data_IF_853716550741
#
_entry.id   IF_853716550741
#
_cell.length_a   1.000
_cell.length_b   1.000
_cell.length_c   1.000
_cell.angle_alpha   90.00
_cell.angle_beta   90.00
_cell.angle_gamma   90.00
#
_symmetry.space_group_name_H-M   'P 1'
#
loop_
_entity.id
_entity.type
_entity.pdbx_description
1 polymer ?
#
# COMPACT_ATOMS: atom_id res chain seq x y z
N UNK A 1 12.30 18.47 22.81
CA UNK A 1 11.40 17.17 22.82
C UNK A 1 11.54 16.74 21.43
N UNK A 2 11.83 15.25 21.35
CA UNK A 2 12.12 14.89 20.29
C UNK A 2 10.82 15.05 19.34
N UNK A 3 10.99 14.84 18.20
CA UNK A 3 10.08 14.95 17.47
C UNK A 3 9.22 13.62 17.44
N UNK A 4 8.18 13.32 17.90
CA UNK A 4 7.17 12.76 18.08
C UNK A 4 6.97 11.85 16.87
N UNK A 5 7.29 10.67 16.58
CA UNK A 5 7.48 10.12 14.97
C UNK A 5 6.32 9.83 14.61
N UNK A 6 5.48 10.50 13.56
CA UNK A 6 3.55 10.69 13.35
C UNK A 6 4.05 9.38 12.20
N UNK A 7 2.99 8.62 12.41
CA UNK A 7 2.62 7.54 11.49
C UNK A 7 2.82 7.99 10.17
N UNK A 8 1.76 9.15 10.12
CA UNK A 8 0.49 9.72 9.19
C UNK A 8 1.82 10.56 8.26
N UNK A 9 3.10 11.35 8.89
CA UNK A 9 4.27 11.37 8.60
C UNK A 9 4.57 10.35 7.51
N UNK A 10 4.82 9.45 8.21
CA UNK A 10 6.02 8.79 7.77
C UNK A 10 5.39 7.81 6.29
N UNK A 11 4.02 7.60 6.34
CA UNK A 11 3.22 7.13 5.23
C UNK A 11 3.40 8.10 3.93
N UNK A 12 3.16 9.40 4.25
CA UNK A 12 3.23 10.94 3.42
C UNK A 12 5.13 10.71 2.60
N UNK A 13 5.48 10.70 3.93
CA UNK A 13 7.21 10.88 3.51
C UNK A 13 7.24 9.55 1.83
N UNK A 14 6.86 8.26 2.48
CA UNK A 14 7.17 7.06 1.70
C UNK A 14 6.37 7.39 0.21
N UNK A 15 5.04 8.16 0.20
CA UNK A 15 4.27 8.47 -0.96
C UNK A 15 5.05 9.25 -1.90
N UNK A 16 6.14 10.09 -1.10
CA UNK A 16 6.70 11.46 -1.66
C UNK A 16 7.47 10.33 -2.90
N UNK A 17 8.16 9.91 -2.80
CA UNK A 17 9.30 8.45 -3.13
C UNK A 17 8.00 7.81 -4.72
N UNK A 18 8.93 8.00 -5.89
CA UNK A 18 8.40 7.20 -6.98
C UNK A 18 8.10 5.79 -6.19
N UNK A 19 7.12 5.40 -6.83
CA UNK A 19 6.53 4.27 -6.85
C UNK A 19 7.75 2.45 -6.58
N UNK A 20 8.67 2.67 -7.36
CA UNK A 20 9.67 1.70 -7.94
C UNK A 20 10.51 1.38 -5.85
N UNK A 21 10.43 3.08 -5.28
CA UNK A 21 11.74 3.15 -4.39
C UNK A 21 10.33 2.92 -2.69
N UNK A 22 9.21 2.86 -3.20
CA UNK A 22 8.15 2.76 -1.77
C UNK A 22 8.19 1.83 -1.40
N UNK A 23 8.54 1.37 -0.07
CA UNK A 23 8.51 0.37 1.40
C UNK A 23 7.13 -0.10 2.12
N UNK A 24 6.30 1.43 1.97
CA UNK A 24 5.10 1.08 2.40
C UNK A 24 3.79 1.12 1.67
N UNK A 25 2.84 0.35 2.11
CA UNK A 25 1.11 0.87 1.03
C UNK A 25 1.07 2.02 0.52
N UNK A 26 0.51 2.11 -0.56
CA UNK A 26 -0.21 3.93 -0.74
C UNK A 26 -1.31 3.45 -1.49
N UNK A 27 -1.80 4.51 -1.33
CA UNK A 27 -3.38 4.59 -2.03
C UNK A 27 -3.21 5.17 -3.34
N UNK A 28 -3.64 4.61 -4.58
CA UNK A 28 -4.21 5.28 -5.94
C UNK A 28 -5.46 5.09 -6.32
N UNK A 29 -6.66 6.29 -6.86
CA UNK A 29 -7.65 6.57 -7.39
C UNK A 29 -7.59 6.81 -8.66
N UNK A 30 -8.39 5.76 -9.59
CA UNK A 30 -8.56 6.32 -10.73
C UNK A 30 -9.89 5.35 -11.19
N UNK A 31 -10.50 6.40 -12.11
CA UNK A 31 -11.49 5.84 -12.49
C UNK A 31 -13.00 5.63 -11.69
N UNK A 32 -12.90 6.31 -10.49
CA UNK A 32 -13.45 6.22 -9.16
C UNK A 32 -13.35 4.99 -8.87
N UNK A 33 -12.14 3.94 -8.85
CA UNK A 33 -12.12 2.71 -8.14
C UNK A 33 -10.49 3.28 -7.44
N UNK A 34 -10.92 3.01 -5.68
CA UNK A 34 -9.30 3.40 -4.79
C UNK A 34 -8.62 1.65 -4.61
N UNK A 35 -7.47 1.66 -4.90
CA UNK A 35 -6.71 0.48 -4.55
C UNK A 35 -5.07 0.83 -3.66
N UNK A 36 -5.03 -0.10 -2.75
CA UNK A 36 -3.97 -0.20 -2.00
C UNK A 36 -2.95 -1.18 -2.64
N UNK A 37 -2.19 -0.34 -3.15
CA UNK A 37 -0.82 -0.67 -3.92
C UNK A 37 0.53 -1.16 -2.98
N UNK A 38 0.51 -2.72 -2.71
CA UNK A 38 1.23 -3.59 -1.75
C UNK A 38 2.66 -3.54 -2.27
N UNK A 39 3.79 -2.56 -2.15
CA UNK A 39 5.40 -2.73 -2.29
C UNK A 39 5.47 -4.26 -2.18
N UNK A 40 6.37 -5.11 -2.74
CA UNK A 40 6.78 -6.35 -3.14
C UNK A 40 8.45 -6.54 -3.04
N UNK A 41 8.97 -7.58 -2.39
CA UNK A 41 9.81 -7.44 -2.96
C UNK A 41 10.44 -7.36 -3.93
N UNK A 42 12.05 -6.96 -4.27
CA UNK A 42 12.19 -7.27 -5.61
C UNK A 42 12.48 -8.85 -6.26
N UNK A 43 12.24 -9.75 -5.95
CA UNK A 43 12.04 -11.01 -6.47
C UNK A 43 10.89 -11.19 -7.30
N UNK A 44 9.49 -10.67 -6.52
CA UNK A 44 8.28 -10.98 -7.49
C UNK A 44 8.15 -10.19 -8.70
N UNK A 45 7.32 -10.90 -9.47
CA UNK A 45 7.21 -10.63 -10.60
C UNK A 45 6.53 -9.33 -10.93
N UNK A 46 5.71 -8.75 -10.36
CA UNK A 46 4.66 -8.03 -9.85
C UNK A 46 4.19 -7.77 -8.87
N UNK A 47 3.64 -6.31 -8.86
CA UNK A 47 3.19 -5.24 -7.64
C UNK A 47 1.92 -5.79 -7.41
N UNK A 48 1.06 -6.02 -6.33
CA UNK A 48 -0.38 -6.18 -6.38
C UNK A 48 -0.59 -5.20 -5.95
N UNK A 49 -2.16 -4.66 -6.56
CA UNK A 49 -2.80 -3.43 -6.31
C UNK A 49 -4.55 -4.30 -5.89
N UNK A 50 -4.43 -4.13 -4.33
CA UNK A 50 -5.90 -4.47 -3.83
C UNK A 50 -6.72 -3.35 -3.65
N UNK A 51 -8.17 -3.88 -4.17
CA UNK A 51 -9.33 -3.11 -4.50
C UNK A 51 -9.91 -2.64 -2.30
N UNK A 52 -9.88 -1.51 -2.58
CA UNK A 52 -10.44 -1.15 -1.01
C UNK A 52 -11.15 -1.27 -0.67
N UNK A 53 -12.32 -1.52 -1.34
CA UNK A 53 -13.42 -2.07 -0.31
C UNK A 53 -13.98 -3.59 -0.79
N UNK A 54 -13.18 -3.98 -1.39
CA UNK A 54 -13.45 -5.22 -1.75
C UNK A 54 -12.23 -6.28 -1.76
N UNK A 55 -12.49 -7.46 -1.56
CA UNK A 55 -11.33 -8.70 -1.64
C UNK A 55 -10.95 -9.15 -2.61
N UNK A 56 -10.57 -7.86 -3.39
CA UNK A 56 -10.00 -8.43 -5.15
C UNK A 56 -8.72 -7.44 -5.30
N UNK A 57 -7.72 -8.19 -6.11
CA UNK A 57 -6.50 -7.48 -6.28
C UNK A 57 -6.03 -7.57 -7.80
N UNK A 58 -5.15 -6.59 -8.28
CA UNK A 58 -4.93 -7.13 -9.59
C UNK A 58 -3.22 -6.81 -9.55
N UNK A 59 -2.96 -7.54 -10.61
CA UNK A 59 -1.07 -6.54 -11.20
C UNK A 59 -1.00 -5.41 -10.95
N UNK A 60 0.15 -4.54 -10.49
CA UNK A 60 0.28 -3.30 -10.45
C UNK A 60 0.12 -2.88 -12.20
N UNK A 61 1.16 -3.71 -12.96
CA UNK A 61 1.40 -2.90 -14.16
C UNK A 61 -0.57 -3.10 -14.99
N UNK A 62 -1.31 -3.89 -15.01
CA UNK A 62 -2.62 -4.16 -15.14
C UNK A 62 -3.43 -2.96 -14.62
N UNK A 63 -3.23 -2.92 -13.54
CA UNK A 63 -3.70 -1.09 -13.03
C UNK A 63 -3.29 -0.25 -13.34
N UNK A 64 -1.58 0.21 -13.67
CA UNK A 64 -1.36 1.44 -14.63
C UNK A 64 -1.16 1.79 -15.58
N UNK A 65 -1.82 0.38 -16.17
CA UNK A 65 -2.27 0.46 -17.66
C UNK A 65 -3.89 0.83 -17.61
N UNK A 66 -4.65 0.01 -17.52
CA UNK A 66 -6.17 0.03 -17.30
C UNK A 66 -7.03 0.84 -16.34
N UNK A 67 -6.27 1.71 -15.17
CA UNK A 67 -6.92 1.97 -14.44
C UNK A 67 -8.33 1.04 -13.74
N UNK A 68 -9.53 1.72 -13.57
CA UNK A 68 -10.99 0.93 -13.38
C UNK A 68 -11.04 -0.14 -14.25
N UNK A 69 -10.96 -0.37 -15.34
CA UNK A 69 -10.95 -1.34 -16.38
C UNK A 69 -10.12 -2.36 -16.12
N UNK A 70 -8.86 -2.87 -15.34
CA UNK A 70 -8.19 -3.39 -14.74
C UNK A 70 -8.69 -4.48 -14.57
N UNK A 71 -8.05 -6.27 -15.01
CA UNK A 71 -8.44 -7.40 -14.39
C UNK A 71 -8.15 -7.70 -13.34
N UNK A 72 -9.41 -7.50 -12.15
CA UNK A 72 -9.80 -8.03 -10.45
C UNK A 72 -9.73 -9.40 -10.47
N UNK A 73 -9.49 -9.78 -9.47
CA UNK A 73 -9.52 -11.51 -9.11
C UNK A 73 -9.73 -11.27 -8.09
N UNK A 74 -10.61 -12.17 -7.15
CA UNK A 74 -10.73 -12.63 -5.76
C UNK A 74 -9.45 -12.89 -5.26
N UNK A 75 -9.45 -12.06 -3.53
CA UNK A 75 -8.48 -12.55 -3.23
C UNK A 75 -9.21 -13.38 -1.77
N UNK A 76 -9.07 -14.16 -1.20
CA UNK A 76 -9.71 -15.23 0.22
C UNK A 76 -10.11 -14.60 1.02
N UNK A 77 -8.80 -13.50 1.22
CA UNK A 77 -8.35 -13.11 3.07
C UNK A 77 -8.30 -11.30 3.09
N UNK A 78 -7.98 -10.78 2.09
CA UNK A 78 -7.31 -9.38 1.77
C UNK A 78 -7.52 -8.81 0.80
N UNK A 79 -8.45 -7.18 0.98
CA UNK A 79 -8.58 -6.16 0.39
C UNK A 79 -7.44 -5.16 0.87
N UNK A 80 -7.69 -4.09 0.04
CA UNK A 80 -7.33 -2.79 0.57
C UNK A 80 -6.93 -2.58 1.95
N UNK A 81 -7.77 -2.71 2.43
CA UNK A 81 -8.13 -1.77 3.75
C UNK A 81 -7.16 -2.61 4.80
N UNK A 82 -7.19 -4.04 4.42
CA UNK A 82 -6.63 -5.20 5.83
C UNK A 82 -5.64 -4.78 5.39
N UNK A 83 -5.12 -4.39 3.95
CA UNK A 83 -3.36 -4.32 3.76
C UNK A 83 -2.62 -2.73 4.38
N UNK A 84 -3.66 -1.87 4.18
CA UNK A 84 -3.12 -0.62 4.84
C UNK A 84 -3.57 -0.74 6.05
N UNK A 85 -4.22 -1.01 7.03
CA UNK A 85 -4.39 -1.49 8.75
C UNK A 85 -3.07 -2.35 8.78
N UNK A 86 -2.69 -3.24 8.01
CA UNK A 86 -1.51 -3.99 8.85
C UNK A 86 -0.79 -3.90 8.75
N UNK A 87 -0.01 -2.53 7.72
CA UNK A 87 1.14 -1.82 7.40
C UNK A 87 0.92 -0.65 8.57
N UNK A 88 -0.28 -0.45 8.61
CA UNK A 88 -0.29 0.93 9.95
C UNK A 88 -0.15 0.07 11.15
N UNK A 89 -0.48 -0.64 11.79
CA UNK A 89 -0.63 -1.55 12.38
C UNK A 89 1.24 -2.13 12.62
N UNK A 90 2.01 -2.77 11.72
CA UNK A 90 3.61 -2.85 12.14
C UNK A 90 4.16 -1.70 12.00
N UNK A 91 3.98 -0.25 11.80
CA UNK A 91 4.42 0.84 12.09
C UNK A 91 4.08 1.38 13.48
N UNK A 92 2.93 1.24 13.93
CA UNK A 92 2.92 1.99 15.27
C UNK A 92 3.70 1.12 16.28
N UNK A 93 3.96 -0.45 16.10
CA UNK A 93 4.67 -0.94 16.90
C UNK A 93 6.38 -0.92 16.65
N UNK A 94 6.66 -0.81 15.64
CA UNK A 94 7.78 -0.09 15.51
C UNK A 94 8.60 0.73 15.92
N UNK A 95 7.78 2.20 15.85
CA UNK A 95 7.78 3.28 16.88
C UNK A 95 7.44 2.97 18.28
N UNK A 96 6.84 2.24 18.53
CA UNK A 96 6.39 1.82 20.23
C UNK A 96 7.86 1.25 21.01
N UNK A 97 8.56 0.38 20.16
CA UNK A 97 9.41 -0.38 20.05
C UNK A 97 11.17 0.42 20.14
N UNK A 98 10.81 1.85 19.54
CA UNK A 98 12.05 2.95 19.44
C UNK A 98 12.90 2.28 18.21
N UNK A 99 12.17 1.57 17.27
CA UNK A 99 13.30 1.40 15.90
C UNK A 99 13.12 2.45 14.99
N UNK A 100 12.46 3.71 15.35
CA UNK A 100 12.36 5.24 14.35
C UNK A 100 13.11 6.03 15.55
N UNK A 101 14.34 6.30 15.30
CA UNK A 101 15.08 8.11 15.88
C UNK A 101 14.65 9.23 15.06
#
# INVERSE_FOLDING_TARGET
>A
MPATIDIDRIFRENRASPPSERTLPWEETRDGITVVVEPKPHWAEDIRAFRLEAREYCRYADWTANGGHARFYGHIDTGGDDVMMSARALIDHEIADGLWD
#
